data_IF_641140807417
#
_entry.id   IF_641140807417
#
_cell.length_a   1.000
_cell.length_b   1.000
_cell.length_c   1.000
_cell.angle_alpha   90.00
_cell.angle_beta   90.00
_cell.angle_gamma   90.00
#
_symmetry.space_group_name_H-M   'P 1'
#
loop_
_entity.id
_entity.type
_entity.pdbx_description
1 polymer ?
#
# COMPACT_ATOMS: atom_id res chain seq x y z
N UNK A 1 12.31 -9.39 -21.84
CA UNK A 1 12.31 -8.27 -21.34
C UNK A 1 11.48 -7.44 -20.11
N UNK A 2 11.52 -7.12 -19.01
CA UNK A 2 10.42 -6.51 -18.47
C UNK A 2 10.61 -5.01 -18.62
N UNK A 3 9.87 -4.89 -19.51
CA UNK A 3 10.15 -2.54 -19.58
C UNK A 3 9.64 -2.40 -17.83
N UNK A 4 11.18 -1.37 -17.79
CA UNK A 4 11.12 -0.23 -16.86
C UNK A 4 10.42 0.85 -16.65
N UNK A 5 9.30 0.83 -15.69
CA UNK A 5 8.66 2.19 -15.65
C UNK A 5 8.98 2.82 -15.37
N UNK A 6 8.67 4.18 -16.03
CA UNK A 6 9.21 5.46 -15.36
C UNK A 6 8.54 5.97 -14.20
N UNK A 7 8.75 6.36 -12.70
CA UNK A 7 8.78 6.80 -11.80
C UNK A 7 8.77 8.62 -11.76
N UNK A 8 7.94 9.06 -11.44
CA UNK A 8 7.13 10.85 -11.74
C UNK A 8 8.02 11.24 -10.29
N UNK A 9 8.44 12.28 -10.11
CA UNK A 9 8.22 13.22 -8.56
C UNK A 9 7.15 13.73 -8.33
N UNK A 10 6.96 13.91 -6.97
CA UNK A 10 6.09 15.11 -6.76
C UNK A 10 5.66 16.13 -7.30
N UNK A 11 6.90 17.07 -7.76
CA UNK A 11 6.17 18.20 -8.36
C UNK A 11 6.40 17.97 -9.78
N UNK A 12 6.86 16.90 -10.66
CA UNK A 12 6.05 16.66 -12.11
C UNK A 12 4.67 16.61 -11.79
N UNK A 13 4.16 15.79 -10.78
CA UNK A 13 3.12 15.80 -10.79
C UNK A 13 2.36 16.69 -10.44
N UNK A 14 2.35 17.60 -9.82
CA UNK A 14 2.01 18.79 -9.21
C UNK A 14 1.66 19.93 -10.60
N UNK A 15 2.77 19.84 -10.93
CA UNK A 15 3.10 20.83 -12.42
C UNK A 15 1.98 20.58 -12.89
N UNK A 16 1.79 18.86 -13.43
CA UNK A 16 0.56 18.87 -14.61
C UNK A 16 -0.91 18.87 -13.82
N UNK A 17 -1.28 19.21 -12.67
CA UNK A 17 -2.48 19.25 -12.24
C UNK A 17 -2.34 21.00 -12.23
N UNK A 18 -1.69 22.05 -11.93
CA UNK A 18 -1.57 23.45 -12.24
C UNK A 18 -2.02 23.39 -13.33
N UNK A 19 -0.96 22.90 -14.57
CA UNK A 19 -1.25 23.00 -15.77
C UNK A 19 -3.01 22.71 -15.88
N UNK A 20 -3.09 21.85 -15.70
CA UNK A 20 -4.77 21.53 -16.41
C UNK A 20 -5.85 22.15 -15.64
N UNK A 21 -5.79 23.06 -14.66
CA UNK A 21 -6.61 23.74 -13.51
C UNK A 21 -6.46 25.01 -14.20
N UNK A 22 -4.95 25.42 -14.24
CA UNK A 22 -5.19 26.79 -14.99
C UNK A 22 -5.01 27.20 -16.28
N UNK A 23 -4.91 26.21 -17.12
CA UNK A 23 -4.50 26.64 -18.89
C UNK A 23 -5.99 26.14 -19.66
N UNK A 24 -6.72 25.32 -19.01
CA UNK A 24 -7.97 24.26 -19.53
C UNK A 24 -7.13 23.44 -20.49
N UNK A 25 -6.01 22.86 -20.33
CA UNK A 25 -5.25 22.08 -21.31
C UNK A 25 -5.62 20.52 -21.86
N UNK A 26 -5.80 20.10 -22.12
CA UNK A 26 -6.22 18.96 -22.82
C UNK A 26 -5.26 17.66 -21.82
N UNK A 27 -5.63 16.73 -21.30
CA UNK A 27 -4.50 15.89 -20.51
C UNK A 27 -3.33 15.28 -21.62
N UNK A 28 -3.65 15.04 -23.20
CA UNK A 28 -2.86 15.22 -23.98
C UNK A 28 -1.57 15.95 -24.03
N UNK A 29 -2.20 17.24 -24.04
CA UNK A 29 -1.21 18.17 -24.30
C UNK A 29 -0.11 18.52 -22.85
N UNK A 30 -0.94 18.24 -22.14
CA UNK A 30 -0.11 18.39 -20.84
C UNK A 30 1.22 16.86 -21.02
N UNK A 31 0.78 15.70 -21.27
CA UNK A 31 1.70 14.96 -21.33
C UNK A 31 2.23 14.89 -22.51
N UNK A 32 2.16 15.91 -23.57
CA UNK A 32 3.22 16.28 -24.62
C UNK A 32 4.51 16.66 -24.06
N UNK A 33 3.58 18.19 -23.15
CA UNK A 33 4.70 19.44 -22.74
C UNK A 33 5.37 18.22 -21.54
N UNK A 34 5.07 17.75 -20.82
CA UNK A 34 6.00 17.07 -19.68
C UNK A 34 6.67 15.80 -20.39
N UNK A 35 6.64 15.33 -21.28
CA UNK A 35 7.17 14.35 -22.02
C UNK A 35 6.40 12.85 -21.60
N UNK A 36 5.58 12.90 -21.31
CA UNK A 36 4.78 11.87 -20.64
C UNK A 36 4.34 11.20 -21.74
N UNK A 37 4.36 9.56 -21.74
CA UNK A 37 4.62 8.88 -23.19
C UNK A 37 2.58 8.26 -23.12
N UNK A 38 1.86 8.98 -22.21
CA UNK A 38 0.44 8.55 -22.26
C UNK A 38 -0.19 9.48 -21.15
N UNK A 39 -1.13 10.13 -21.81
CA UNK A 39 -1.92 11.43 -21.18
C UNK A 39 -2.97 10.46 -20.26
N UNK A 40 -3.18 9.31 -19.90
CA UNK A 40 -3.99 8.36 -19.40
C UNK A 40 -3.45 8.51 -17.70
N UNK A 41 -1.89 8.52 -18.02
CA UNK A 41 -1.03 9.09 -16.64
C UNK A 41 -1.47 10.15 -16.05
N UNK A 42 -1.74 11.09 -16.85
CA UNK A 42 -2.27 12.40 -16.28
C UNK A 42 -3.50 12.09 -15.84
N UNK A 43 -4.30 12.08 -16.75
CA UNK A 43 -6.08 11.86 -16.18
C UNK A 43 -6.34 10.87 -14.85
N UNK A 44 -5.27 9.91 -14.54
CA UNK A 44 -4.99 9.12 -13.56
C UNK A 44 -4.76 9.91 -12.30
N UNK A 45 -3.67 11.24 -12.13
CA UNK A 45 -3.21 12.28 -11.28
C UNK A 45 -4.29 12.93 -11.16
N UNK A 46 -5.13 13.32 -11.84
CA UNK A 46 -6.39 14.31 -11.74
C UNK A 46 -6.91 14.00 -10.88
N UNK A 47 -7.38 12.71 -11.44
CA UNK A 47 -8.72 11.91 -10.28
C UNK A 47 -8.09 11.30 -9.25
N UNK A 48 -6.86 11.08 -8.57
CA UNK A 48 -6.38 10.81 -7.60
C UNK A 48 -6.25 12.25 -6.57
N UNK A 49 -5.87 13.70 -7.34
CA UNK A 49 -6.19 14.61 -6.70
C UNK A 49 -7.58 15.06 -6.00
N UNK A 50 -8.27 14.75 -7.09
CA UNK A 50 -9.89 15.04 -7.35
C UNK A 50 -10.02 14.57 -5.56
N UNK A 51 -9.77 13.44 -5.89
CA UNK A 51 -10.09 11.76 -4.51
C UNK A 51 -9.45 12.71 -2.90
N UNK A 52 -7.79 12.68 -3.19
CA UNK A 52 -7.50 12.92 -1.98
C UNK A 52 -6.26 13.99 -2.20
N UNK A 53 -6.33 15.12 -3.31
CA UNK A 53 -6.07 16.19 -2.97
C UNK A 53 -4.03 15.88 -3.42
N UNK A 54 -3.19 16.74 -2.75
CA UNK A 54 -2.25 16.53 -2.60
C UNK A 54 -1.48 15.44 -2.25
N UNK A 55 -2.04 14.71 -1.18
CA UNK A 55 -1.82 13.32 -0.87
C UNK A 55 -1.85 12.29 -1.51
N UNK A 56 -3.02 12.71 -2.90
CA UNK A 56 -3.21 11.79 -3.80
C UNK A 56 -2.20 11.42 -4.81
N UNK A 57 -1.39 12.27 -5.21
CA UNK A 57 -0.32 12.66 -5.98
C UNK A 57 1.28 12.33 -5.37
N UNK A 58 1.10 11.53 -3.90
CA UNK A 58 2.60 11.08 -2.98
C UNK A 58 2.52 10.20 -3.61
N UNK A 59 4.39 9.09 -3.80
CA UNK A 59 4.26 8.33 -4.24
C UNK A 59 3.89 6.91 -3.17
N UNK A 60 3.19 5.87 -2.98
CA UNK A 60 3.03 5.23 -1.87
C UNK A 60 4.02 3.98 -1.86
N UNK A 61 4.25 3.77 -3.31
CA UNK A 61 4.84 2.35 -3.14
C UNK A 61 6.42 2.35 -2.61
N UNK A 62 6.67 1.04 -2.04
CA UNK A 62 7.99 0.85 -1.37
C UNK A 62 7.77 1.47 0.15
N UNK A 63 6.76 2.16 0.54
CA UNK A 63 6.90 2.64 2.53
C UNK A 63 6.02 2.02 2.63
N UNK A 64 5.94 0.54 2.49
CA UNK A 64 5.42 -1.13 3.50
C UNK A 64 6.78 -0.72 4.56
N UNK A 65 6.04 -0.46 5.69
CA UNK A 65 6.91 -0.82 7.25
C UNK A 65 7.17 -1.83 7.32
N UNK A 66 6.95 -3.29 6.72
CA UNK A 66 7.72 -4.64 6.45
C UNK A 66 9.01 -4.62 6.44
N UNK A 67 9.76 -3.59 5.53
CA UNK A 67 11.57 -3.10 5.54
C UNK A 67 11.98 -2.91 6.76
N UNK A 68 11.61 -2.01 7.42
CA UNK A 68 11.67 -1.05 8.80
C UNK A 68 11.38 -1.99 9.99
N UNK A 69 10.67 -2.55 10.46
CA UNK A 69 10.09 -3.54 11.05
C UNK A 69 10.56 -4.92 11.19
N UNK A 70 11.45 -5.18 9.83
CA UNK A 70 11.31 -6.88 9.77
C UNK A 70 10.23 -7.55 9.39
N UNK A 71 9.30 -7.01 9.36
CA UNK A 71 7.78 -7.93 9.73
C UNK A 71 7.45 -7.77 8.53
N UNK A 72 7.87 -9.17 7.46
CA UNK A 72 6.84 -9.18 6.20
C UNK A 72 5.95 -9.32 6.32
N UNK A 73 4.92 -9.74 5.15
CA UNK A 73 3.50 -10.54 5.79
C UNK A 73 3.75 -11.65 6.40
N UNK A 74 2.98 -11.77 7.91
CA UNK A 74 3.14 -13.03 8.33
C UNK A 74 3.11 -14.40 7.34
N UNK A 75 4.21 -14.76 7.50
CA UNK A 75 4.23 -16.22 7.08
C UNK A 75 3.48 -17.13 7.32
N UNK A 76 2.34 -17.10 8.64
CA UNK A 76 1.56 -18.14 9.42
C UNK A 76 0.29 -17.12 9.83
N UNK A 77 -0.80 -17.47 9.69
CA UNK A 77 -1.80 -17.04 9.84
C UNK A 77 -1.98 -17.01 11.61
N UNK A 78 -1.80 -16.00 12.24
CA UNK A 78 -1.92 -15.66 13.66
C UNK A 78 -3.26 -16.88 14.44
N UNK A 79 -3.19 -17.52 15.32
CA UNK A 79 -3.92 -18.26 15.89
C UNK A 79 -5.13 -17.73 16.17
N UNK A 80 -6.37 -17.70 16.21
CA UNK A 80 -7.61 -17.29 16.26
C UNK A 80 -7.46 -17.29 18.05
N UNK A 81 -8.27 -16.11 18.99
CA UNK A 81 -8.09 -16.68 20.60
C UNK A 81 -8.59 -18.20 20.56
N UNK A 82 -9.73 -18.12 20.07
CA UNK A 82 -10.63 -19.78 20.18
C UNK A 82 -9.42 -20.48 19.83
N UNK A 83 -8.61 -20.51 19.23
CA UNK A 83 -7.92 -21.49 18.48
C UNK A 83 -6.83 -22.00 19.59
N UNK A 84 -6.27 -20.89 19.99
CA UNK A 84 -5.33 -20.72 21.52
C UNK A 84 -5.85 -20.99 22.42
N UNK A 85 -7.17 -20.74 23.14
CA UNK A 85 -7.91 -20.98 24.09
C UNK A 85 -8.27 -22.88 24.07
N UNK A 86 -8.19 -23.55 22.99
CA UNK A 86 -8.59 -24.56 23.21
C UNK A 86 -7.38 -26.01 23.00
N UNK A 87 -6.45 -24.97 22.59
CA UNK A 87 -4.76 -25.80 22.80
C UNK A 87 -4.03 -25.67 24.17
N UNK A 88 -4.50 -24.45 24.77
CA UNK A 88 -3.89 -24.33 26.05
C UNK A 88 -4.57 -24.76 27.08
N UNK A 89 -6.06 -25.30 26.97
CA UNK A 89 -6.80 -26.19 27.38
C UNK A 89 -6.58 -27.69 27.39
N UNK A 90 -6.26 -27.72 26.14
CA UNK A 90 -5.43 -29.48 26.02
C UNK A 90 -4.03 -29.36 26.79
N UNK A 91 -3.47 -28.86 26.43
CA UNK A 91 -2.34 -28.39 27.72
C UNK A 91 -2.18 -28.53 29.02
N UNK A 92 -3.00 -27.70 29.65
CA UNK A 92 -3.29 -27.64 30.90
C UNK A 92 -3.85 -28.99 31.16
N UNK A 93 -4.90 -29.23 30.64
CA UNK A 93 -5.42 -30.81 30.80
C UNK A 93 -3.70 -32.25 31.12
N UNK A 94 -3.39 -31.84 29.80
CA UNK A 94 -2.63 -32.87 29.66
C UNK A 94 -1.50 -33.16 30.74
N UNK A 95 -0.95 -31.51 31.50
CA UNK A 95 -0.27 -31.18 32.46
C UNK A 95 -0.43 -31.45 33.46
N UNK A 96 -1.98 -31.36 34.03
CA UNK A 96 -2.86 -31.67 35.37
C UNK A 96 -2.91 -32.85 35.60
N UNK A 97 -2.92 -33.97 34.30
CA UNK A 97 -2.84 -35.52 34.34
C UNK A 97 -1.82 -35.90 34.57
N UNK A 98 -0.54 -35.36 33.93
CA UNK A 98 0.89 -35.71 33.81
C UNK A 98 1.36 -35.64 35.67
N UNK A 99 0.62 -34.25 36.33
CA UNK A 99 1.00 -33.69 37.64
C UNK A 99 0.52 -34.55 39.27
N UNK A 100 -0.67 -35.32 38.18
CA UNK A 100 -1.56 -35.71 39.25
C UNK A 100 -2.59 -35.40 39.78
N UNK A 101 -2.63 -33.86 39.36
CA UNK A 101 -3.55 -32.79 40.09
C UNK A 101 -5.21 -32.88 39.64
N UNK A 102 -5.21 -33.73 38.88
CA UNK A 102 -6.81 -34.36 38.71
C UNK A 102 -7.03 -35.11 39.72
N UNK A 103 -8.21 -34.79 40.31
CA UNK A 103 -8.79 -35.00 41.74
C UNK A 103 -10.88 -35.67 40.93
#
# INVERSE_FOLDING_TARGET
MGNIRKTYTFDEKLQAITLYYQNELSCQEIADKLNIPSSTTVKRWVKHFEAEGEAGLEEKRGKALGIVTGKGRPRTRPETPEQEMKRLRAENEFLKKWLGLDK
#
